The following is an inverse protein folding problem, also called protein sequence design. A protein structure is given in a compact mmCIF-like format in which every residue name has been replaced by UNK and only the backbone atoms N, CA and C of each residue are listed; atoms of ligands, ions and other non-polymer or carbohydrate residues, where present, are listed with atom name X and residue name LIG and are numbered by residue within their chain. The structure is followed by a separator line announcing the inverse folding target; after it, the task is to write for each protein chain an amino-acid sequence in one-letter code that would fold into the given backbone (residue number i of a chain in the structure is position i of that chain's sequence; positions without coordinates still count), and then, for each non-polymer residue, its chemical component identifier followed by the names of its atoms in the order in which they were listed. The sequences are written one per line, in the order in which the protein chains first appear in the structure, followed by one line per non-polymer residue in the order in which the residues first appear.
data_IF_934842852376
#
_entry.id   IF_934842852376
#
_cell.length_a   1.000
_cell.length_b   1.000
_cell.length_c   1.000
_cell.angle_alpha   90.00
_cell.angle_beta   90.00
_cell.angle_gamma   90.00
#
_symmetry.space_group_name_H-M   'P 1'
#
loop_
_entity.id
_entity.type
_entity.pdbx_description
1 polymer ?
#
# COMPACT_ATOMS: atom_id res chain seq x y z
N UNK A 1 -9.73 -6.45 -18.36
CA UNK A 1 -8.54 -5.21 -18.56
C UNK A 1 -7.93 -5.07 -17.38
N UNK A 2 -6.51 -4.62 -17.26
CA UNK A 2 -5.97 -4.11 -15.65
C UNK A 2 -5.65 -2.46 -16.25
N UNK A 3 -5.83 -1.80 -15.30
CA UNK A 3 -4.98 -0.49 -15.33
C UNK A 3 -3.70 -0.79 -14.12
N UNK A 4 -2.38 -0.21 -14.78
CA UNK A 4 -1.40 0.26 -14.56
C UNK A 4 -0.80 0.89 -14.37
N UNK A 5 -0.62 1.73 -12.94
CA UNK A 5 0.41 2.87 -12.91
C UNK A 5 1.77 2.91 -12.27
N UNK A 6 2.80 3.00 -13.28
CA UNK A 6 4.07 2.83 -12.83
C UNK A 6 4.42 4.60 -12.48
N UNK A 7 5.18 4.81 -11.44
CA UNK A 7 6.10 5.38 -11.15
C UNK A 7 7.12 6.00 -11.69
N UNK A 8 7.47 7.01 -12.34
CA UNK A 8 9.04 7.37 -12.74
C UNK A 8 9.91 6.56 -12.13
N UNK A 9 10.24 5.59 -13.14
CA UNK A 9 11.78 5.08 -12.66
C UNK A 9 11.56 3.68 -11.83
N UNK A 10 10.25 3.50 -12.05
CA UNK A 10 9.68 2.21 -11.37
C UNK A 10 10.89 1.08 -11.55
N UNK A 11 11.09 0.23 -10.67
CA UNK A 11 12.37 -1.06 -11.18
C UNK A 11 11.16 -2.17 -11.41
N UNK A 12 9.75 -1.99 -10.89
CA UNK A 12 9.17 -3.31 -10.97
C UNK A 12 8.31 -3.51 -12.25
N UNK A 13 8.26 -2.13 -13.26
CA UNK A 13 7.52 -2.16 -13.83
C UNK A 13 7.75 -3.17 -15.55
N UNK A 14 9.10 -3.66 -15.73
CA UNK A 14 9.15 -4.70 -16.33
C UNK A 14 8.64 -6.05 -15.83
N UNK A 15 9.13 -6.19 -14.61
CA UNK A 15 8.41 -7.71 -14.25
C UNK A 15 7.13 -7.62 -13.85
N UNK A 16 6.37 -6.76 -13.57
CA UNK A 16 4.81 -6.95 -13.53
C UNK A 16 4.45 -7.13 -14.64
N UNK A 17 4.61 -6.27 -15.92
CA UNK A 17 4.81 -6.52 -17.73
C UNK A 17 4.53 -7.80 -18.02
N UNK A 18 5.77 -8.21 -17.42
CA UNK A 18 6.18 -9.68 -18.12
C UNK A 18 5.25 -10.59 -17.21
N UNK A 19 5.01 -10.63 -16.15
CA UNK A 19 3.86 -11.59 -15.29
C UNK A 19 2.59 -11.64 -15.85
N UNK A 20 2.05 -9.96 -16.17
CA UNK A 20 0.79 -10.42 -16.50
C UNK A 20 0.48 -10.32 -17.97
N UNK A 21 1.95 -10.63 -19.02
CA UNK A 21 1.80 -11.32 -20.52
C UNK A 21 1.87 -12.88 -20.42
N UNK A 22 2.45 -13.47 -19.16
CA UNK A 22 2.47 -14.60 -18.74
C UNK A 22 1.40 -14.96 -18.63
N UNK A 23 0.42 -14.47 -17.77
CA UNK A 23 -1.14 -15.09 -17.05
C UNK A 23 -2.10 -14.67 -18.49
N UNK A 24 -1.55 -14.32 -19.86
CA UNK A 24 -2.39 -13.98 -20.58
C UNK A 24 -3.98 -12.57 -20.36
N UNK A 25 -2.82 -11.60 -19.62
CA UNK A 25 -4.05 -10.72 -19.26
C UNK A 25 -4.13 -9.53 -20.05
N UNK A 26 -4.89 -8.77 -20.67
CA UNK A 26 -4.44 -7.66 -20.65
C UNK A 26 -4.68 -6.01 -20.01
N UNK A 27 -3.68 -5.52 -19.75
CA UNK A 27 -3.59 -4.21 -19.32
C UNK A 27 -3.47 -2.81 -20.28
N UNK A 28 -3.41 -1.51 -19.35
CA UNK A 28 -3.36 -0.54 -19.74
C UNK A 28 -2.44 0.08 -19.12
N UNK A 29 -1.29 1.13 -19.70
CA UNK A 29 -0.66 1.47 -18.68
C UNK A 29 -1.20 3.21 -18.58
N UNK A 30 -1.43 3.34 -17.52
CA UNK A 30 -1.88 5.34 -17.05
C UNK A 30 -1.06 6.05 -16.15
N UNK A 31 -1.15 7.44 -16.58
CA UNK A 31 -0.39 8.63 -16.02
C UNK A 31 -1.45 9.51 -15.16
N UNK A 32 0.04 10.72 -14.73
CA UNK A 32 -0.96 11.87 -14.46
C UNK A 32 -2.07 12.97 -15.03
N UNK A 33 -2.12 13.04 -15.70
CA UNK A 33 -3.12 13.05 -17.29
C UNK A 33 -4.54 12.39 -17.24
N UNK A 34 -3.82 10.71 -16.67
CA UNK A 34 -5.27 10.22 -16.27
C UNK A 34 -6.07 10.11 -15.15
N UNK A 35 -5.62 11.16 -14.01
CA UNK A 35 -5.85 11.07 -13.02
C UNK A 35 -7.29 11.85 -12.33
N UNK A 36 -7.66 12.81 -12.68
CA UNK A 36 -8.95 13.07 -12.95
C UNK A 36 -10.25 12.47 -13.69
N UNK A 37 -10.18 11.89 -14.66
CA UNK A 37 -10.93 10.62 -15.01
C UNK A 37 -11.26 9.84 -14.21
N UNK A 38 -12.70 9.22 -14.35
CA UNK A 38 -13.62 8.39 -13.52
C UNK A 38 -12.77 7.10 -14.84
N UNK A 39 -12.85 6.07 -13.70
CA UNK A 39 -12.02 4.82 -13.81
C UNK A 39 -12.73 4.26 -15.82
N UNK A 40 -14.08 4.18 -15.46
CA UNK A 40 -14.93 3.61 -16.52
C UNK A 40 -14.04 4.40 -17.89
N UNK A 41 -13.86 5.80 -17.85
CA UNK A 41 -13.26 6.65 -19.05
C UNK A 41 -11.99 6.19 -18.96
N UNK A 42 -11.06 6.17 -17.85
CA UNK A 42 -9.79 5.64 -18.07
C UNK A 42 -9.82 4.56 -19.39
N UNK A 43 -10.38 3.41 -19.04
CA UNK A 43 -10.29 2.57 -20.29
C UNK A 43 -10.70 2.61 -21.50
N UNK A 44 -11.33 3.55 -21.77
CA UNK A 44 -11.62 3.82 -23.01
C UNK A 44 -10.83 5.29 -23.59
N UNK A 45 -10.30 5.51 -23.11
CA UNK A 45 -8.83 7.01 -23.11
C UNK A 45 -8.13 5.92 -24.20
N UNK A 46 -7.54 7.18 -25.68
CA UNK A 46 -6.49 6.85 -25.89
C UNK A 46 -5.65 7.87 -26.02
N UNK A 47 -5.13 8.47 -25.10
CA UNK A 47 -4.40 9.01 -24.38
C UNK A 47 -3.13 7.76 -23.82
N UNK A 48 -2.00 8.21 -24.56
CA UNK A 48 -0.86 7.95 -23.62
C UNK A 48 -0.66 8.32 -22.36
N UNK A 49 0.31 7.53 -21.17
CA UNK A 49 0.21 8.25 -20.08
C UNK A 49 1.57 9.23 -20.18
N UNK A 50 1.02 9.92 -19.83
CA UNK A 50 1.86 11.47 -19.39
C UNK A 50 2.20 11.67 -18.08
N UNK A 51 3.38 11.95 -17.69
CA UNK A 51 4.20 12.15 -16.42
C UNK A 51 3.60 11.00 -15.35
N UNK A 52 4.63 10.33 -14.51
CA UNK A 52 4.08 9.27 -13.86
C UNK A 52 4.86 9.79 -12.20
N UNK A 53 5.00 11.24 -11.99
CA UNK A 53 5.44 11.61 -10.59
C UNK A 53 4.56 11.39 -9.19
N UNK A 54 3.42 11.87 -9.12
CA UNK A 54 2.50 11.94 -8.20
C UNK A 54 2.30 11.00 -6.99
N UNK A 55 2.26 9.80 -7.92
CA UNK A 55 1.71 8.67 -6.78
C UNK A 55 3.25 7.74 -7.17
N UNK A 56 3.00 6.52 -6.07
CA UNK A 56 3.70 5.18 -6.48
C UNK A 56 2.96 4.32 -7.29
N UNK A 57 3.97 3.14 -7.59
CA UNK A 57 3.29 1.51 -8.83
C UNK A 57 1.88 1.69 -7.80
N UNK A 58 1.18 0.99 -8.68
CA UNK A 58 -0.06 0.83 -8.50
C UNK A 58 -1.24 -0.20 -9.56
N UNK A 59 -2.10 -0.61 -8.90
CA UNK A 59 -2.66 -1.61 -10.14
C UNK A 59 -3.89 -1.61 -9.73
N UNK A 60 -5.32 -1.86 -10.76
CA UNK A 60 -6.75 -1.36 -10.82
C UNK A 60 -7.11 -3.16 -11.60
N UNK A 61 -7.48 -3.98 -10.75
CA UNK A 61 -8.07 -5.17 -11.29
C UNK A 61 -9.39 -5.05 -11.71
N UNK A 62 -9.61 -5.09 -12.76
CA UNK A 62 -11.30 -5.36 -13.82
C UNK A 62 -11.84 -6.51 -13.40
N UNK A 63 -11.03 -7.36 -14.47
CA UNK A 63 -11.59 -8.71 -15.25
C UNK A 63 -10.63 -9.88 -14.21
N UNK A 64 -9.29 -9.38 -13.71
CA UNK A 64 -9.10 -10.35 -13.49
C UNK A 64 -9.61 -11.01 -12.28
N UNK A 65 -9.54 -12.61 -12.69
CA UNK A 65 -10.50 -13.69 -11.44
C UNK A 65 -9.49 -14.14 -10.18
N UNK A 66 -10.40 -14.35 -9.37
CA UNK A 66 -9.52 -14.47 -7.79
C UNK A 66 -8.60 -15.12 -7.97
N UNK A 67 -8.90 -17.07 -8.58
CA UNK A 67 -7.79 -17.68 -8.84
C UNK A 67 -6.51 -17.39 -8.92
N UNK A 68 -6.55 -16.40 -10.06
CA UNK A 68 -5.94 -15.69 -10.27
C UNK A 68 -5.05 -14.76 -10.25
N UNK A 69 -5.95 -13.79 -9.30
CA UNK A 69 -4.95 -12.54 -8.47
C UNK A 69 -4.46 -13.23 -7.70
N UNK A 70 -4.36 -14.24 -7.10
CA UNK A 70 -4.01 -14.97 -5.86
C UNK A 70 -2.34 -15.81 -7.10
N UNK A 71 -2.37 -16.27 -7.77
CA UNK A 71 -1.39 -16.64 -8.62
C UNK A 71 -0.52 -15.39 -8.93
N UNK A 72 -0.83 -14.25 -9.63
CA UNK A 72 -0.55 -13.16 -9.62
C UNK A 72 0.10 -12.42 -8.42
N UNK A 73 -0.18 -12.69 -7.45
CA UNK A 73 0.80 -11.77 -5.95
C UNK A 73 1.31 -13.28 -5.59
N UNK A 74 1.58 -14.32 -5.95
CA UNK A 74 2.43 -15.48 -5.99
C UNK A 74 3.76 -15.13 -6.62
N UNK A 75 3.30 -14.82 -7.73
CA UNK A 75 4.59 -14.60 -9.51
C UNK A 75 5.46 -13.91 -8.89
N UNK A 76 4.88 -12.48 -8.65
CA UNK A 76 5.47 -11.10 -7.81
C UNK A 76 6.70 -11.69 -6.64
N UNK A 77 5.41 -12.22 -5.73
CA UNK A 77 6.45 -12.16 -4.40
C UNK A 77 7.69 -13.09 -4.75
N UNK A 78 7.75 -14.28 -5.33
CA UNK A 78 8.93 -15.21 -6.06
C UNK A 78 10.05 -13.78 -6.84
N UNK A 79 9.72 -13.34 -7.41
CA UNK A 79 10.47 -12.21 -8.00
C UNK A 79 11.02 -11.11 -7.02
N UNK A 80 10.57 -10.90 -5.96
CA UNK A 80 11.33 -10.05 -4.91
C UNK A 80 9.85 -8.84 -4.86
N UNK A 81 8.53 -8.73 -5.51
CA UNK A 81 8.00 -7.52 -5.57
C UNK A 81 7.03 -7.80 -4.37
N UNK A 82 6.44 -6.56 -3.40
CA UNK A 82 5.46 -6.98 -3.17
C UNK A 82 4.37 -5.94 -3.77
N UNK A 83 3.38 -6.14 -4.14
CA UNK A 83 2.35 -5.05 -4.54
C UNK A 83 1.79 -4.84 -3.14
N UNK A 84 2.31 -3.35 -3.00
CA UNK A 84 1.61 -2.75 -1.93
C UNK A 84 0.09 -1.91 -2.23
N UNK A 85 -0.22 -1.15 -3.25
CA UNK A 85 -1.24 -0.88 -4.03
C UNK A 85 -1.59 -1.29 -5.23
N UNK A 86 -3.12 -2.46 -4.26
CA UNK A 86 -3.65 -2.82 -5.57
C UNK A 86 -5.46 -2.73 -5.05
N UNK A 87 -6.25 -2.00 -5.94
CA UNK A 87 -7.72 -2.14 -6.08
C UNK A 87 -8.08 -3.42 -6.65
N UNK A 88 -9.55 -4.12 -6.10
CA UNK A 88 -10.29 -4.97 -7.42
C UNK A 88 -11.54 -4.30 -7.66
N UNK A 89 -11.72 -4.33 -8.65
CA UNK A 89 -13.16 -3.66 -9.09
C UNK A 89 -14.22 -4.33 -8.35
N UNK A 90 -15.10 -2.68 -7.93
CA UNK A 90 -16.15 -3.32 -7.34
C UNK A 90 -17.13 -2.20 -7.48
N UNK A 91 -18.79 -2.35 -7.17
CA UNK A 91 -19.87 -1.75 -8.00
C UNK A 91 -19.32 -0.43 -7.98
N UNK A 92 -18.98 -0.10 -6.49
CA UNK A 92 -18.74 1.86 -6.41
C UNK A 92 -17.45 2.01 -6.88
N UNK A 93 -16.25 1.39 -6.69
CA UNK A 93 -15.33 2.45 -7.27
C UNK A 93 -14.92 2.88 -8.72
N UNK A 94 -15.60 2.04 -9.26
CA UNK A 94 -15.77 2.11 -11.10
C UNK A 94 -16.12 3.49 -11.76
N UNK A 95 -16.66 3.68 -10.45
CA UNK A 95 -17.43 5.74 -10.70
C UNK A 95 -16.37 6.67 -10.15
N UNK A 96 -15.68 6.18 -9.44
CA UNK A 96 -14.64 6.97 -8.86
C UNK A 96 -14.01 7.56 -9.81
N UNK A 97 -12.85 8.97 -9.24
CA UNK A 97 -12.00 9.29 -10.36
C UNK A 97 -10.88 8.50 -9.81
N UNK A 98 -9.87 7.83 -11.04
CA UNK A 98 -8.46 7.51 -10.52
C UNK A 98 -7.82 7.89 -8.89
N UNK A 99 -7.48 9.23 -9.51
CA UNK A 99 -7.27 10.24 -8.35
C UNK A 99 -8.03 9.59 -6.80
N UNK A 100 -9.15 9.59 -6.73
CA UNK A 100 -9.74 9.07 -5.33
C UNK A 100 -9.43 8.14 -4.92
N UNK A 101 -9.24 6.84 -5.97
CA UNK A 101 -9.35 5.52 -5.54
C UNK A 101 -7.65 5.17 -5.20
N UNK A 102 -6.59 6.06 -5.81
CA UNK A 102 -5.34 5.87 -5.77
C UNK A 102 -5.11 6.33 -4.47
N UNK A 103 -5.58 7.39 -3.82
CA UNK A 103 -5.68 8.15 -2.76
C UNK A 103 -6.29 7.18 -1.45
N UNK A 104 -7.06 6.81 -1.53
CA UNK A 104 -8.14 5.83 -0.26
C UNK A 104 -6.97 4.80 -0.67
N UNK A 105 -6.50 4.10 -1.24
CA UNK A 105 -5.72 2.99 -1.12
C UNK A 105 -4.40 3.31 -1.17
N UNK A 106 -3.87 4.15 -1.04
CA UNK A 106 -2.40 4.73 -0.18
C UNK A 106 -3.09 5.09 1.25
N UNK A 107 -4.19 5.59 1.51
CA UNK A 107 -3.96 5.83 2.74
C UNK A 107 -4.29 4.47 3.83
N UNK A 108 -5.40 3.16 3.00
CA UNK A 108 -5.28 1.98 3.32
C UNK A 108 -3.73 1.31 3.57
N UNK A 109 -2.85 1.47 2.59
CA UNK A 109 -1.70 0.68 2.43
C UNK A 109 -0.78 1.46 3.69
N UNK A 110 -0.90 2.69 3.61
CA UNK A 110 -0.05 3.35 4.80
C UNK A 110 -0.50 2.94 6.06
N UNK A 111 -1.87 2.24 6.36
CA UNK A 111 -2.52 1.85 7.34
C UNK A 111 -2.05 0.42 7.58
N UNK A 112 -1.55 -0.13 6.86
CA UNK A 112 -1.45 -1.34 7.53
C UNK A 112 0.18 -1.61 7.89
N UNK A 113 0.66 -0.54 6.64
CA UNK A 113 2.25 -0.68 6.67
C UNK A 113 2.42 -0.52 8.02
N UNK A 114 1.83 0.89 9.16
CA UNK A 114 1.80 1.42 10.02
C UNK A 114 1.61 0.36 11.34
N UNK A 115 0.58 0.09 10.93
CA UNK A 115 0.21 -1.45 11.86
C UNK A 115 0.90 -2.07 11.87
N UNK A 116 1.75 -3.24 11.05
CA UNK A 116 2.56 -3.99 10.94
C UNK A 116 3.67 -3.70 11.71
N UNK A 117 4.09 -2.29 11.05
CA UNK A 117 5.51 -2.11 11.87
C UNK A 117 5.30 -1.79 13.67
N UNK A 118 4.38 -1.40 14.35
CA UNK A 118 3.95 -1.36 15.41
C UNK A 118 3.81 -2.62 15.83
N UNK A 119 3.70 -3.82 15.30
CA UNK A 119 3.38 -5.17 15.49
C UNK A 119 4.49 -5.82 15.78
N UNK A 120 5.69 -4.89 14.81
CA UNK A 120 7.14 -5.81 14.84
C UNK A 120 8.04 -5.12 16.10
N UNK A 121 7.56 -4.05 16.52
CA UNK A 121 7.69 -3.25 17.42
C UNK A 121 7.62 -3.78 18.83
N UNK A 122 6.49 -4.32 19.51
CA UNK A 122 5.40 -4.84 20.28
C UNK A 122 6.10 -6.51 20.42
N UNK A 123 6.37 -6.64 19.14
CA UNK A 123 6.92 -8.57 19.50
C UNK A 123 8.44 -8.32 19.33
N UNK A 124 9.23 -7.59 18.69
CA UNK A 124 10.63 -7.52 18.61
C UNK A 124 11.70 -6.50 19.11
N UNK A 125 11.05 -6.51 20.68
CA UNK A 125 11.86 -5.52 21.63
C UNK A 125 13.01 -5.14 21.11
N UNK A 126 13.45 -4.02 21.08
CA UNK A 126 14.91 -3.31 21.42
C UNK A 126 15.30 -3.41 23.23
N UNK A 127 15.97 -4.22 23.52
CA UNK A 127 16.49 -5.07 24.36
C UNK A 127 17.07 -3.89 25.25
N UNK A 128 18.03 -3.57 24.52
CA UNK A 128 18.71 -1.89 25.47
C UNK A 128 18.80 -1.26 26.07
N UNK A 129 16.52 -1.02 25.25
CA UNK A 129 15.55 0.15 25.36
C UNK A 129 15.10 -0.30 26.89
N UNK A 130 14.69 -2.04 27.24
CA UNK A 130 13.71 -2.22 28.16
C UNK A 130 14.49 -2.20 29.15
N UNK A 131 15.79 -2.53 29.08
CA UNK A 131 17.26 -2.77 30.28
C UNK A 131 16.92 -0.82 30.93
N UNK A 132 16.79 0.29 30.10
CA UNK A 132 17.22 1.81 30.24
C UNK A 132 15.94 2.01 30.44
N UNK A 133 14.96 2.02 30.00
CA UNK A 133 13.85 2.56 30.05
C UNK A 133 12.43 1.92 30.83
N UNK A 134 12.27 1.84 32.12
CA UNK A 134 10.98 1.28 33.20
C UNK A 134 9.83 1.24 32.12
N UNK A 135 9.70 2.46 31.91
CA UNK A 135 8.19 2.89 31.10
C UNK A 135 7.88 1.85 29.98
N UNK A 136 8.71 1.73 29.00
CA UNK A 136 8.85 1.42 27.47
C UNK A 136 8.39 -0.25 27.60
N UNK A 137 8.28 -1.15 28.36
CA UNK A 137 7.56 -2.49 28.81
C UNK A 137 5.94 -1.76 28.79
N UNK A 138 5.82 -0.88 29.56
CA UNK A 138 4.09 -0.82 30.00
C UNK A 138 3.80 -0.12 28.51
N UNK A 139 4.69 1.26 27.92
CA UNK A 139 3.97 1.70 26.44
C UNK A 139 3.75 0.80 25.81
N UNK A 140 4.63 -0.53 25.45
CA UNK A 140 4.52 -1.67 24.41
C UNK A 140 3.16 -2.23 24.51
N UNK A 141 3.09 -2.43 26.03
CA UNK A 141 1.70 -3.41 26.57
C UNK A 141 0.55 -3.00 26.04
N UNK A 142 0.68 -1.22 26.09
CA UNK A 142 -0.95 -0.22 25.71
C UNK A 142 -0.50 -0.36 24.06
N UNK A 143 0.31 -0.46 23.54
CA UNK A 143 0.23 -0.20 22.07
C UNK A 143 0.02 -2.17 21.37
N UNK A 144 0.18 -3.17 22.20
CA UNK A 144 -0.31 -4.43 22.02
C UNK A 144 -1.68 -4.37 22.14
N UNK A 145 -2.09 -4.28 23.23
CA UNK A 145 -3.35 -3.94 23.21
C UNK A 145 -4.19 -3.27 21.99
N UNK A 146 -4.16 -1.67 21.80
CA UNK A 146 -4.69 -1.11 21.18
C UNK A 146 -4.65 -1.65 19.42
N UNK A 147 -3.79 -2.63 19.31
CA UNK A 147 -3.46 -3.23 18.33
C UNK A 147 -4.06 -4.43 18.01
N UNK A 148 -4.86 -5.04 18.99
CA UNK A 148 -5.83 -5.96 18.99
C UNK A 148 -7.52 -5.65 18.85
N UNK A 149 -7.40 -4.31 18.88
CA UNK A 149 -8.25 -3.57 18.38
C UNK A 149 -8.54 -3.35 16.61
N UNK A 150 -9.81 -3.86 15.88
CA UNK A 150 -10.03 -3.76 14.67
C UNK A 150 -10.16 -2.73 14.02
N UNK A 151 -10.58 -1.62 15.30
CA UNK A 151 -11.37 -0.62 14.63
C UNK A 151 -10.47 0.91 15.57
N UNK A 152 -9.04 0.67 15.42
CA UNK A 152 -8.09 1.43 15.64
C UNK A 152 -7.39 2.06 14.56
N UNK A 153 -7.92 3.74 14.34
CA UNK A 153 -7.84 4.62 13.50
C UNK A 153 -6.27 4.89 13.14
N UNK A 154 -5.95 5.83 12.39
CA UNK A 154 -4.57 5.98 11.76
C UNK A 154 -4.10 7.24 12.67
N UNK A 155 -4.79 7.72 13.23
CA UNK A 155 -4.12 8.74 14.38
C UNK A 155 -3.92 8.31 15.40
N UNK A 156 -4.26 7.18 16.00
CA UNK A 156 -4.13 6.47 17.37
C UNK A 156 -2.88 5.44 16.79
N UNK A 157 -2.53 4.76 15.36
CA UNK A 157 -1.89 4.33 15.18
C UNK A 157 -0.55 5.35 15.14
N UNK A 158 -0.20 6.29 14.59
CA UNK A 158 0.57 7.54 14.59
C UNK A 158 1.04 7.78 15.86
N UNK A 159 -0.39 7.88 16.86
CA UNK A 159 0.48 8.45 18.28
C UNK A 159 1.47 7.32 18.87
N UNK A 160 0.77 6.06 18.47
CA UNK A 160 1.53 4.66 19.57
C UNK A 160 2.89 4.41 19.08
N UNK A 161 2.95 5.38 17.42
CA UNK A 161 4.35 5.33 16.59
C UNK A 161 5.26 6.10 17.46
N UNK A 162 5.00 7.63 17.32
CA UNK A 162 5.21 8.22 18.37
C UNK A 162 5.83 7.83 19.88
N UNK A 163 5.04 7.46 20.36
CA UNK A 163 4.80 6.57 22.04
C UNK A 163 6.25 5.70 21.92
N UNK A 164 6.51 4.58 20.86
CA UNK A 164 7.55 3.94 21.16
C UNK A 164 8.64 4.31 20.31
N UNK A 165 8.51 5.27 20.01
CA UNK A 165 9.70 6.37 19.37
C UNK A 165 10.76 6.93 19.58
N UNK A 166 9.75 7.68 20.33
CA UNK A 166 10.18 9.05 21.37
C UNK A 166 11.50 8.02 22.13
N UNK A 167 12.85 8.77 21.43
CA UNK A 167 14.47 8.85 22.72
C UNK A 167 13.51 10.01 23.28
N UNK A 168 13.93 10.12 24.53
CA UNK A 168 14.24 11.40 25.42
C UNK A 168 15.26 12.38 24.46
N UNK A 169 14.65 13.04 24.21
CA UNK A 169 15.35 14.44 23.34
C UNK A 169 15.40 15.10 25.16
N UNK A 170 15.88 14.98 26.34
CA UNK A 170 16.13 15.63 26.67
C UNK A 170 17.50 14.90 28.17
N UNK A 171 18.98 15.51 27.65
CA UNK A 171 19.64 15.69 28.41
C UNK A 171 20.57 16.72 27.94
N UNK A 172 20.13 18.38 28.37
CA UNK A 172 21.38 19.26 28.72
C UNK A 172 21.21 19.53 30.11
#
# INVERSE_FOLDING_TARGET
MILVYFKEGSQQKEIVEHVLKDLNEEFKEVGDNHLDLVISKVFSSDEEPVENKLYEDFLFLDTMQQDKIQLFAKLLKEKGIRLGRVAVRTENNISWKLKDLMDEVEEEFQYFLLRDKLFEFVTHPNKERLDADPEYLKRMSLVYAMLEDSNTKMDDLKAAYMLLTKTEETSS
#
